data_IF_069907203201
#
_entry.id   IF_069907203201
#
_cell.length_a   1.000
_cell.length_b   1.000
_cell.length_c   1.000
_cell.angle_alpha   90.00
_cell.angle_beta   90.00
_cell.angle_gamma   90.00
#
_symmetry.space_group_name_H-M   'P 1'
#
loop_
_entity.id
_entity.type
_entity.pdbx_description
1 polymer ?
#
# COMPACT_ATOMS: atom_id res chain seq x y z
N UNK A 1 22.01 19.03 -31.28
CA UNK A 1 21.61 17.82 -30.82
C UNK A 1 20.53 17.79 -29.99
N UNK A 2 19.14 16.93 -29.84
CA UNK A 2 17.82 16.98 -29.07
C UNK A 2 18.04 16.32 -27.85
N UNK A 3 18.28 17.15 -26.43
CA UNK A 3 18.11 16.54 -25.54
C UNK A 3 16.59 16.23 -25.16
N UNK A 4 16.26 15.01 -25.46
CA UNK A 4 14.62 14.64 -25.92
C UNK A 4 14.97 13.79 -24.03
N UNK A 5 14.74 15.30 -22.99
CA UNK A 5 13.82 14.89 -21.60
C UNK A 5 12.58 14.10 -21.19
N UNK A 6 12.56 12.74 -22.03
CA UNK A 6 11.76 11.95 -21.91
C UNK A 6 11.56 11.40 -20.39
N UNK A 7 11.48 12.27 -19.58
CA UNK A 7 11.81 11.25 -17.97
C UNK A 7 10.36 11.63 -16.99
N UNK A 8 8.90 11.07 -17.63
CA UNK A 8 8.10 11.08 -16.51
C UNK A 8 8.65 10.45 -15.05
N UNK A 9 8.70 11.30 -14.50
CA UNK A 9 9.59 11.35 -13.00
C UNK A 9 9.30 9.80 -12.61
N UNK A 10 10.42 9.08 -12.36
CA UNK A 10 10.73 7.61 -11.57
C UNK A 10 10.85 8.57 -9.88
N UNK A 11 10.26 8.30 -8.64
CA UNK A 11 10.96 8.20 -7.65
C UNK A 11 12.12 8.40 -7.46
N UNK A 12 12.86 9.23 -6.74
CA UNK A 12 13.96 8.43 -6.50
C UNK A 12 14.29 7.61 -5.52
N UNK A 13 15.67 7.10 -6.05
CA UNK A 13 16.07 5.70 -4.81
C UNK A 13 16.31 5.89 -3.74
N UNK A 14 16.35 7.15 -2.79
CA UNK A 14 16.32 7.87 -1.45
C UNK A 14 14.43 7.83 -1.06
N UNK A 15 13.41 8.36 -2.23
CA UNK A 15 12.42 8.75 -2.24
C UNK A 15 11.19 7.56 -1.94
N UNK A 16 12.03 6.89 -2.80
CA UNK A 16 11.32 5.11 -2.93
C UNK A 16 11.57 4.62 -1.64
N UNK A 17 12.93 4.55 -0.94
CA UNK A 17 13.16 4.19 0.23
C UNK A 17 12.54 4.78 1.79
N UNK A 18 12.39 5.93 1.55
CA UNK A 18 11.70 6.63 2.75
C UNK A 18 9.76 6.15 2.75
N UNK A 19 9.42 5.81 1.20
CA UNK A 19 7.86 5.87 1.08
C UNK A 19 7.74 4.36 1.13
N UNK A 20 9.13 3.54 1.30
CA UNK A 20 8.66 1.88 1.83
C UNK A 20 9.00 1.85 3.50
N UNK A 21 9.81 2.20 3.84
CA UNK A 21 10.03 2.82 5.26
C UNK A 21 8.75 3.25 6.13
N UNK A 22 7.65 4.66 5.17
CA UNK A 22 6.47 5.36 5.52
C UNK A 22 5.45 3.88 5.75
N UNK A 23 5.03 3.26 4.60
CA UNK A 23 4.32 2.41 4.57
C UNK A 23 4.34 0.90 5.21
N UNK A 24 5.41 0.88 5.68
CA UNK A 24 5.42 0.07 6.43
C UNK A 24 5.60 0.26 7.98
N UNK A 25 5.77 1.52 8.29
CA UNK A 25 5.37 1.52 9.32
C UNK A 25 3.46 1.68 9.63
N UNK A 26 2.77 2.10 8.65
CA UNK A 26 1.49 2.60 8.48
C UNK A 26 1.25 1.25 9.17
N UNK A 27 1.20 0.33 8.43
CA UNK A 27 0.86 -1.19 8.31
C UNK A 27 1.06 -2.06 9.46
N UNK A 28 2.39 -1.77 10.11
CA UNK A 28 2.66 -1.85 11.32
C UNK A 28 1.51 -1.67 12.32
N UNK A 29 1.08 -0.37 12.18
CA UNK A 29 0.28 0.46 13.15
C UNK A 29 -1.64 0.09 12.97
N UNK A 30 -0.98 -0.50 11.49
CA UNK A 30 -2.86 -1.23 11.36
C UNK A 30 -3.19 -2.12 12.23
N UNK A 31 -3.93 -2.05 13.25
CA UNK A 31 -4.67 -3.34 13.99
C UNK A 31 -5.28 -4.19 13.00
N UNK A 32 -6.21 -4.32 12.23
CA UNK A 32 -6.85 -5.28 11.48
C UNK A 32 -6.01 -5.52 10.97
N UNK A 33 -4.91 -5.34 9.81
CA UNK A 33 -4.02 -5.75 9.20
C UNK A 33 -3.25 -6.65 10.25
N UNK A 34 -2.68 -6.34 11.30
CA UNK A 34 -2.05 -7.16 12.41
C UNK A 34 -2.63 -8.00 12.71
N UNK A 35 -3.52 -8.23 13.34
CA UNK A 35 -5.01 -8.82 13.76
C UNK A 35 -5.19 -10.33 12.18
N UNK A 36 -5.06 -9.99 11.02
CA UNK A 36 -5.40 -10.61 10.31
C UNK A 36 -4.23 -11.73 9.84
N UNK A 37 -2.47 -10.82 10.10
CA UNK A 37 -2.04 -11.98 9.95
C UNK A 37 -1.00 -12.39 11.44
N UNK A 38 -1.54 -12.18 12.56
CA UNK A 38 -1.47 -12.74 13.67
C UNK A 38 -2.62 -14.15 13.91
N UNK A 39 -3.81 -13.91 13.46
CA UNK A 39 -4.43 -15.08 12.72
C UNK A 39 -4.96 -15.93 12.05
N UNK A 40 -3.77 -15.67 11.39
CA UNK A 40 -3.78 -16.35 10.00
C UNK A 40 -4.81 -16.39 9.01
N UNK A 41 -5.10 -15.37 9.31
CA UNK A 41 -6.65 -15.15 7.77
C UNK A 41 -6.04 -15.62 6.61
N UNK A 42 -5.16 -15.15 6.71
CA UNK A 42 -4.51 -15.49 4.44
C UNK A 42 -3.27 -17.08 4.62
N UNK A 43 -4.01 -17.82 5.93
CA UNK A 43 -3.35 -18.84 6.26
C UNK A 43 -1.34 -18.66 7.06
N UNK A 44 -0.69 -19.59 6.61
CA UNK A 44 0.51 -19.87 7.19
C UNK A 44 1.52 -18.51 6.57
N UNK A 45 1.15 -17.76 5.45
CA UNK A 45 2.09 -17.24 4.90
C UNK A 45 1.50 -15.83 4.66
N UNK A 46 0.64 -15.64 6.18
CA UNK A 46 -0.16 -14.48 5.39
C UNK A 46 0.46 -13.16 6.29
N UNK A 47 2.19 -13.53 6.56
CA UNK A 47 2.88 -12.43 7.01
C UNK A 47 3.87 -12.21 5.59
N UNK A 48 4.15 -12.76 4.79
CA UNK A 48 4.42 -12.43 3.47
C UNK A 48 3.39 -11.82 2.33
N UNK A 49 2.46 -12.29 2.23
CA UNK A 49 1.14 -11.27 1.83
C UNK A 49 0.76 -9.91 2.33
N UNK A 50 1.33 -9.77 3.61
CA UNK A 50 1.42 -8.40 4.28
C UNK A 50 2.39 -7.54 3.79
N UNK A 51 3.33 -8.59 3.59
CA UNK A 51 4.74 -7.93 3.26
C UNK A 51 4.78 -7.56 1.35
N UNK A 52 3.97 -8.46 0.65
CA UNK A 52 3.73 -7.95 -0.92
C UNK A 52 2.51 -7.01 -0.68
N UNK A 53 1.45 -6.93 -0.43
CA UNK A 53 0.95 -5.48 -0.08
C UNK A 53 1.42 -4.72 0.53
N UNK A 54 2.46 -4.34 1.11
CA UNK A 54 2.81 -2.73 1.08
C UNK A 54 4.03 -2.86 -0.21
N UNK A 55 4.18 -3.53 -0.49
CA UNK A 55 5.28 -3.33 -2.42
C UNK A 55 3.94 -2.75 -3.28
N UNK A 56 2.91 -3.91 -3.01
CA UNK A 56 2.03 -3.44 -4.16
C UNK A 56 1.63 -1.86 -3.74
N UNK A 57 1.47 -1.35 -2.70
CA UNK A 57 1.35 -0.11 -2.50
C UNK A 57 2.50 0.86 -2.53
N UNK A 58 3.73 0.60 -2.44
CA UNK A 58 4.61 0.97 -3.21
C UNK A 58 4.87 1.01 -4.51
N UNK A 59 4.72 0.14 -5.50
CA UNK A 59 4.54 0.43 -6.92
C UNK A 59 3.69 1.01 -7.36
N UNK A 60 2.23 1.39 -6.82
CA UNK A 60 0.90 1.81 -7.04
C UNK A 60 1.54 3.44 -6.62
N UNK A 61 2.15 3.70 -5.68
CA UNK A 61 2.49 5.39 -5.96
C UNK A 61 3.97 5.54 -6.57
N UNK A 62 4.83 4.39 -6.45
CA UNK A 62 5.90 4.83 -8.29
C UNK A 62 5.71 4.69 -9.59
N UNK A 63 4.52 4.32 -9.59
CA UNK A 63 4.41 3.97 -10.96
C UNK A 63 3.40 5.02 -11.27
N UNK A 64 2.07 5.81 -10.07
CA UNK A 64 0.85 6.67 -10.88
C UNK A 64 1.50 8.01 -11.28
N UNK A 65 1.41 8.02 -12.16
CA UNK A 65 1.26 9.17 -12.96
C UNK A 65 0.43 10.42 -13.10
N UNK A 66 -0.36 10.05 -12.57
CA UNK A 66 -1.66 10.84 -12.31
C UNK A 66 -2.14 11.58 -11.33
N UNK A 67 -2.86 12.37 -10.74
CA UNK A 67 -3.79 12.32 -9.48
C UNK A 67 -3.65 10.94 -8.57
N UNK A 68 -3.68 11.31 -7.87
CA UNK A 68 -4.04 9.73 -6.47
C UNK A 68 -5.27 9.82 -6.04
N UNK A 69 -5.93 9.16 -7.17
CA UNK A 69 -7.53 8.81 -6.55
C UNK A 69 -7.84 8.24 -5.49
N UNK A 70 -8.50 8.45 -4.35
CA UNK A 70 -8.37 8.31 -3.24
C UNK A 70 -9.46 6.66 -3.78
N UNK A 71 -10.52 6.38 -4.19
CA UNK A 71 -10.84 5.18 -4.78
C UNK A 71 -10.26 4.47 -5.27
N UNK A 72 -9.55 4.64 -6.30
CA UNK A 72 -8.65 3.51 -6.75
C UNK A 72 -7.57 2.81 -5.73
N UNK A 73 -7.12 3.52 -4.47
CA UNK A 73 -6.18 2.95 -3.77
C UNK A 73 -7.17 1.98 -2.43
N UNK A 74 -8.56 2.91 -2.52
CA UNK A 74 -9.70 2.12 -1.68
C UNK A 74 -9.77 0.65 -1.94
N UNK A 75 -10.22 0.38 -3.75
CA UNK A 75 -10.78 -0.23 -4.34
C UNK A 75 -9.52 -1.50 -4.30
N UNK A 76 -8.36 -1.05 -4.43
CA UNK A 76 -6.55 -2.14 -4.54
C UNK A 76 -6.52 -2.23 -3.22
N UNK A 77 -7.02 -1.54 -2.20
CA UNK A 77 -6.43 -2.41 -0.99
C UNK A 77 -7.67 -3.48 0.22
N UNK A 78 -9.28 -3.07 -0.68
CA UNK A 78 -10.36 -3.95 -0.49
C UNK A 78 -9.86 -5.19 -1.48
N UNK A 79 -10.05 -5.46 -2.49
CA UNK A 79 -9.23 -6.39 -3.68
C UNK A 79 -8.48 -7.17 -2.63
N UNK A 80 -7.21 -6.91 -2.49
CA UNK A 80 -6.07 -7.37 -1.87
C UNK A 80 -6.64 -8.02 -0.15
N UNK A 81 -7.24 -7.09 0.36
CA UNK A 81 -7.91 -8.02 1.55
C UNK A 81 -8.45 -9.20 1.44
N UNK A 82 -9.26 -8.99 0.65
CA UNK A 82 -10.29 -10.30 0.32
C UNK A 82 -9.30 -11.53 -0.51
N UNK A 83 -8.66 -10.99 -1.52
CA UNK A 83 -8.08 -12.25 -2.06
C UNK A 83 -6.91 -12.85 -1.19
N UNK A 84 -6.07 -11.80 -0.86
CA UNK A 84 -4.87 -12.54 0.15
C UNK A 84 -5.32 -12.64 1.73
N UNK A 85 -6.03 -12.05 2.26
CA UNK A 85 -6.47 -12.65 3.34
C UNK A 85 -7.23 -13.30 3.66
N UNK A 86 -8.74 -13.42 2.99
CA UNK A 86 -9.90 -14.04 2.89
C UNK A 86 -11.25 -13.34 3.47
N UNK A 87 -10.68 -12.07 3.72
CA UNK A 87 -11.37 -11.30 4.76
C UNK A 87 -11.72 -9.83 4.22
N UNK A 88 -13.13 -9.38 4.85
CA UNK A 88 -13.34 -8.43 4.46
C UNK A 88 -13.36 -7.24 5.60
N UNK A 89 -12.58 -5.64 5.84
CA UNK A 89 -12.59 -5.13 6.99
C UNK A 89 -13.62 -4.27 6.92
N UNK A 90 -14.76 -4.52 7.16
CA UNK A 90 -16.07 -3.84 7.45
C UNK A 90 -16.22 -3.21 8.43
N UNK A 91 -14.96 -2.49 8.72
CA UNK A 91 -14.52 -1.40 10.12
C UNK A 91 -14.45 -0.07 9.90
N UNK A 92 -14.24 0.52 8.30
CA UNK A 92 -13.67 1.14 7.88
C UNK A 92 -12.42 1.59 7.79
N UNK A 93 -11.76 0.60 8.58
CA UNK A 93 -10.28 1.26 8.82
C UNK A 93 -9.55 1.37 7.90
N UNK A 94 -9.73 0.96 6.52
CA UNK A 94 -9.02 1.01 5.35
C UNK A 94 -8.77 2.63 4.96
N UNK A 95 -10.07 2.79 5.12
CA UNK A 95 -10.18 4.20 4.58
C UNK A 95 -9.50 5.37 5.80
N UNK A 96 -10.12 4.90 6.94
CA UNK A 96 -8.64 5.91 8.11
C UNK A 96 -7.69 5.46 7.72
N UNK A 97 -6.89 4.51 7.33
CA UNK A 97 -5.44 4.36 7.16
C UNK A 97 -4.98 4.91 5.55
N UNK A 98 -5.60 5.05 4.77
CA UNK A 98 -5.55 5.53 3.71
C UNK A 98 -5.54 7.45 3.70
N UNK A 99 -6.59 7.96 4.50
CA UNK A 99 -7.04 9.34 5.18
C UNK A 99 -5.45 10.16 5.92
N UNK A 100 -5.48 8.71 7.06
CA UNK A 100 -4.81 9.40 7.99
C UNK A 100 -3.39 9.56 7.68
N UNK A 101 -3.05 8.24 7.05
CA UNK A 101 -1.73 7.93 6.99
C UNK A 101 -0.91 7.50 5.53
N UNK A 102 -1.90 7.06 4.51
CA UNK A 102 -1.18 6.89 2.90
C UNK A 102 -0.88 8.39 2.44
N UNK A 103 -2.05 8.92 2.73
CA UNK A 103 -2.44 10.25 1.38
C UNK A 103 -1.57 11.44 2.26
N UNK A 104 -0.74 11.04 3.52
CA UNK A 104 0.10 12.20 4.20
C UNK A 104 1.62 11.89 3.74
N UNK A 105 1.97 10.85 3.22
CA UNK A 105 3.25 10.11 3.10
C UNK A 105 3.76 10.19 1.36
#
# INVERSE_FOLDING_TARGET
>A
MLASTSGGGALSAQDAAALQEGIGLVFGLWTALQMAVENQWGGRDSRAKADQFAASILSWFSNSKGPFYFDDLENMMHDTISESFSADFEDDSVEEIIISSLLHV
#
